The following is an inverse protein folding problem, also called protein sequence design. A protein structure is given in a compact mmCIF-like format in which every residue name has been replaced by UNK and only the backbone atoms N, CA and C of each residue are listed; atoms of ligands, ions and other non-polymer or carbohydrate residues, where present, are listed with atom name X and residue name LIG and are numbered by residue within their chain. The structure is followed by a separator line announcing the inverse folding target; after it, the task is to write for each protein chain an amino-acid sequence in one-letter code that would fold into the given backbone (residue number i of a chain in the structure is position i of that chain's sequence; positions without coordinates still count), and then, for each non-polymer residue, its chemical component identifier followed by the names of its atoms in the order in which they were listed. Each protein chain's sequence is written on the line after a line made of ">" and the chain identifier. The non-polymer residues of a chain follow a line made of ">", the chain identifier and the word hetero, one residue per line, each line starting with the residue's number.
data_IF_203529253814
#
_entry.id   IF_203529253814
#
_cell.length_a   1.000
_cell.length_b   1.000
_cell.length_c   1.000
_cell.angle_alpha   90.00
_cell.angle_beta   90.00
_cell.angle_gamma   90.00
#
_symmetry.space_group_name_H-M   'P 1'
#
loop_
_entity.id
_entity.type
_entity.pdbx_description
1 polymer ?
#
# COMPACT_ATOMS: atom_id res chain seq x y z
N UNK A 1 25.52 7.12 62.63
CA UNK A 1 25.64 6.38 61.19
C UNK A 1 24.15 6.90 60.42
N UNK A 2 24.52 7.74 59.18
CA UNK A 2 23.59 7.63 58.03
C UNK A 2 23.72 7.22 57.21
N UNK A 3 22.96 5.95 56.98
CA UNK A 3 22.82 5.52 55.64
C UNK A 3 22.22 6.14 54.66
N UNK A 4 23.19 6.22 53.79
CA UNK A 4 23.04 6.98 52.24
C UNK A 4 21.70 5.51 51.66
N UNK A 5 21.12 6.02 51.01
CA UNK A 5 20.33 5.08 50.16
C UNK A 5 20.65 5.49 48.91
N UNK A 6 21.10 4.87 48.13
CA UNK A 6 21.65 5.16 46.85
C UNK A 6 19.92 4.62 46.28
N UNK A 7 18.86 5.76 45.47
CA UNK A 7 17.79 5.01 44.38
C UNK A 7 18.62 4.74 43.38
N UNK A 8 19.08 3.91 42.48
CA UNK A 8 19.23 3.36 41.22
C UNK A 8 17.67 3.45 40.59
N UNK A 9 17.92 4.65 39.91
CA UNK A 9 16.99 4.92 39.11
C UNK A 9 17.64 3.95 37.42
N UNK A 10 16.97 2.37 37.63
CA UNK A 10 16.99 1.64 36.50
C UNK A 10 16.25 2.62 35.65
N UNK A 11 16.86 3.18 34.68
CA UNK A 11 16.81 3.84 33.37
C UNK A 11 16.67 2.64 32.33
N UNK A 12 15.55 1.93 31.90
CA UNK A 12 14.95 1.21 30.56
C UNK A 12 16.00 2.14 29.47
N UNK A 13 17.15 1.37 29.38
CA UNK A 13 17.94 1.41 28.31
C UNK A 13 17.08 1.47 26.89
N UNK A 14 16.45 2.45 26.23
CA UNK A 14 16.04 2.06 25.27
C UNK A 14 17.12 1.06 23.91
N UNK A 15 16.71 0.10 23.24
CA UNK A 15 17.19 -0.15 22.14
C UNK A 15 17.82 0.77 21.48
N UNK A 16 19.18 0.51 20.60
CA UNK A 16 19.38 1.49 19.72
C UNK A 16 18.35 1.22 18.31
N UNK A 17 18.17 2.34 17.97
CA UNK A 17 17.18 1.99 16.65
C UNK A 17 17.94 2.12 15.18
N UNK A 18 17.91 0.93 14.80
CA UNK A 18 18.43 0.56 13.38
C UNK A 18 17.48 0.39 12.30
N UNK A 19 18.37 0.77 10.84
CA UNK A 19 17.32 0.56 9.43
C UNK A 19 18.63 0.01 8.90
N UNK A 20 18.10 -0.34 7.66
CA UNK A 20 18.54 -0.92 6.39
C UNK A 20 17.78 -0.88 5.28
N UNK A 21 18.00 -0.61 3.91
CA UNK A 21 17.19 -0.56 2.88
C UNK A 21 18.10 -1.63 2.07
N UNK A 22 17.37 -2.01 0.54
CA UNK A 22 17.61 -2.55 -0.51
C UNK A 22 16.46 -2.60 -1.80
N UNK A 23 16.84 -2.57 -2.67
CA UNK A 23 15.81 -2.70 -3.93
C UNK A 23 16.90 -3.83 -4.72
N UNK A 24 15.94 -4.17 -5.74
CA UNK A 24 15.97 -5.39 -6.93
C UNK A 24 15.05 -4.47 -7.81
N UNK A 25 15.30 -5.03 -9.19
CA UNK A 25 14.32 -4.71 -10.47
C UNK A 25 13.64 -6.12 -10.13
N UNK A 26 12.46 -5.77 -10.54
CA UNK A 26 11.39 -6.92 -11.13
C UNK A 26 10.66 -6.41 -12.46
N UNK A 27 11.41 -5.81 -13.01
CA UNK A 27 10.90 -5.66 -14.72
C UNK A 27 10.55 -6.96 -15.12
N UNK A 28 9.97 -7.47 -16.28
CA UNK A 28 9.69 -8.42 -17.16
C UNK A 28 10.48 -8.32 -18.07
N UNK A 29 11.85 -9.18 -18.53
CA UNK A 29 12.74 -9.60 -19.70
C UNK A 29 10.89 -9.89 -20.33
N UNK A 30 10.47 -8.97 -21.48
CA UNK A 30 9.53 -8.98 -22.50
C UNK A 30 9.53 -10.24 -23.46
N UNK A 31 10.72 -10.48 -23.83
CA UNK A 31 11.25 -11.99 -24.09
C UNK A 31 10.96 -13.16 -23.81
N UNK A 32 11.90 -13.09 -22.39
CA UNK A 32 11.18 -14.46 -21.97
C UNK A 32 9.68 -14.80 -21.08
N UNK A 33 9.26 -14.00 -20.88
CA UNK A 33 8.30 -14.05 -19.85
C UNK A 33 7.07 -13.56 -21.24
N UNK A 34 7.47 -13.48 -22.68
CA UNK A 34 6.05 -13.45 -23.65
C UNK A 34 5.42 -14.25 -23.98
N UNK A 35 3.71 -14.10 -23.51
CA UNK A 35 3.28 -12.75 -23.83
C UNK A 35 3.14 -12.14 -22.05
N UNK A 36 3.22 -10.90 -21.87
CA UNK A 36 3.47 -10.04 -20.86
C UNK A 36 2.05 -9.10 -20.64
N UNK A 37 1.46 -9.68 -19.76
CA UNK A 37 -0.28 -9.12 -19.79
C UNK A 37 -0.15 -8.15 -18.64
N UNK A 38 -0.45 -6.89 -19.15
CA UNK A 38 -0.39 -5.69 -17.90
C UNK A 38 -1.80 -5.53 -17.27
N UNK A 39 -1.49 -5.51 -16.06
CA UNK A 39 -3.08 -5.60 -14.98
C UNK A 39 -3.62 -4.47 -14.75
N UNK A 40 -4.85 -4.41 -14.09
CA UNK A 40 -5.30 -3.20 -13.49
C UNK A 40 -6.35 -2.46 -14.69
N UNK A 41 -6.87 -3.07 -15.93
CA UNK A 41 -7.56 -1.92 -16.63
C UNK A 41 -7.97 -3.61 -17.45
N UNK A 42 -8.63 -3.60 -18.64
CA UNK A 42 -8.93 -4.19 -19.29
C UNK A 42 -8.10 -5.38 -20.19
N UNK A 43 -8.92 -6.84 -20.49
CA UNK A 43 -8.31 -7.59 -21.09
C UNK A 43 -7.82 -7.67 -22.20
N UNK A 44 -6.41 -8.40 -22.50
CA UNK A 44 -5.24 -8.62 -23.54
C UNK A 44 -4.78 -7.39 -23.61
N UNK A 45 -4.48 -6.90 -22.84
CA UNK A 45 -3.29 -5.52 -22.78
C UNK A 45 -1.92 -6.25 -22.51
N UNK A 46 -1.69 -6.32 -23.81
CA UNK A 46 0.01 -6.92 -23.88
C UNK A 46 1.01 -5.72 -23.74
N UNK A 47 1.92 -6.33 -23.01
CA UNK A 47 3.47 -4.94 -22.70
C UNK A 47 3.71 -4.96 -24.26
N UNK A 48 4.19 -4.04 -24.98
CA UNK A 48 4.90 -3.41 -25.92
C UNK A 48 6.45 -2.97 -25.90
N UNK A 49 6.70 -2.89 -24.68
CA UNK A 49 8.25 -1.70 -24.31
C UNK A 49 8.18 -1.69 -22.43
N UNK A 50 9.20 -1.27 -21.81
CA UNK A 50 9.24 -0.82 -21.08
C UNK A 50 9.95 0.39 -20.96
N UNK A 51 9.25 1.90 -20.32
CA UNK A 51 9.78 2.73 -20.30
C UNK A 51 10.59 3.31 -18.76
N UNK A 52 10.30 2.78 -17.73
CA UNK A 52 10.82 2.47 -16.45
C UNK A 52 11.07 1.61 -15.77
N UNK A 53 12.09 0.89 -14.78
CA UNK A 53 12.05 -0.31 -13.89
C UNK A 53 10.91 -0.55 -13.55
N UNK A 54 10.63 -1.66 -12.65
CA UNK A 54 9.67 -1.67 -11.60
C UNK A 54 10.66 -2.48 -10.59
N UNK A 55 10.51 -1.86 -9.32
CA UNK A 55 11.16 -2.57 -8.58
C UNK A 55 10.60 -2.92 -6.83
N UNK A 56 11.06 -4.20 -6.66
CA UNK A 56 10.80 -4.46 -4.92
C UNK A 56 11.53 -3.60 -3.72
N UNK A 57 11.59 -2.78 -3.21
CA UNK A 57 11.85 -1.87 -1.94
C UNK A 57 11.53 -2.37 -1.02
N UNK A 58 12.52 -2.75 -0.46
CA UNK A 58 12.81 -3.16 0.95
C UNK A 58 13.11 -2.27 1.80
N UNK A 59 12.47 -1.77 3.20
CA UNK A 59 12.94 -1.33 4.56
C UNK A 59 13.13 -1.71 5.32
N UNK A 60 14.16 -2.00 6.69
CA UNK A 60 14.11 -3.35 7.60
C UNK A 60 14.23 -1.62 8.50
N UNK A 61 13.49 -2.23 9.46
CA UNK A 61 13.35 -1.48 11.15
C UNK A 61 13.65 -2.28 12.17
N UNK A 62 14.62 -1.96 12.85
CA UNK A 62 14.67 -2.69 14.15
C UNK A 62 15.13 -2.21 15.05
N UNK A 63 14.30 -1.96 16.74
CA UNK A 63 15.15 -1.37 18.16
C UNK A 63 14.16 -3.14 19.13
N UNK A 64 15.60 -3.59 19.05
CA UNK A 64 15.25 -4.79 20.17
C UNK A 64 15.35 -6.02 19.12
N UNK A 65 15.04 -7.54 19.44
CA UNK A 65 15.17 -8.80 18.95
C UNK A 65 15.11 -8.96 17.58
N UNK A 66 14.39 -8.58 17.00
CA UNK A 66 13.52 -9.13 15.93
C UNK A 66 13.66 -8.05 15.02
N UNK A 67 13.84 -7.59 14.14
CA UNK A 67 13.71 -6.35 13.38
C UNK A 67 12.18 -6.41 12.12
N UNK A 68 11.59 -5.44 11.95
CA UNK A 68 10.33 -5.87 10.96
C UNK A 68 10.59 -5.22 9.46
N UNK A 69 10.74 -5.86 8.45
CA UNK A 69 11.07 -5.09 6.91
C UNK A 69 9.83 -5.27 6.15
N UNK A 70 9.48 -4.04 5.69
CA UNK A 70 8.81 -4.11 4.73
C UNK A 70 9.34 -3.72 3.67
N UNK A 71 8.51 -4.34 2.61
CA UNK A 71 9.19 -4.35 1.41
C UNK A 71 7.46 -3.91 0.23
N UNK A 72 8.14 -2.99 -0.60
CA UNK A 72 6.64 -2.29 -1.78
C UNK A 72 7.38 -2.88 -2.82
N UNK A 73 6.14 -3.46 -3.61
CA UNK A 73 6.41 -3.77 -4.95
C UNK A 73 5.74 -3.10 -5.99
N UNK A 74 6.67 -3.01 -7.05
CA UNK A 74 5.34 -1.95 -8.32
C UNK A 74 4.93 -3.18 -9.21
N UNK A 75 3.74 -3.45 -8.23
CA UNK A 75 2.93 -4.11 -9.09
C UNK A 75 1.50 -3.42 -8.55
N UNK A 76 0.48 -4.44 -9.33
CA UNK A 76 -1.13 -4.47 -9.39
C UNK A 76 -1.54 -5.14 -8.07
N UNK A 77 -0.65 -6.01 -7.39
CA UNK A 77 -0.85 -6.87 -6.30
C UNK A 77 -0.62 -8.08 -6.37
N UNK A 78 -0.35 -8.92 -4.85
CA UNK A 78 0.58 -10.31 -4.61
C UNK A 78 -0.59 -10.55 -3.56
N UNK A 79 -0.67 -12.09 -4.11
CA UNK A 79 -1.51 -12.86 -3.07
C UNK A 79 -1.22 -13.24 -1.81
N UNK A 80 -1.25 -13.63 -0.56
CA UNK A 80 -1.10 -14.29 0.14
C UNK A 80 -0.15 -15.62 -0.02
N UNK A 81 -0.48 -16.07 -0.72
CA UNK A 81 0.32 -17.69 -1.29
C UNK A 81 1.84 -16.90 -1.43
N UNK A 82 1.59 -16.41 -2.46
CA UNK A 82 3.19 -15.32 -3.22
C UNK A 82 4.32 -14.68 -2.05
N UNK A 83 3.30 -13.83 -1.03
CA UNK A 83 3.74 -13.73 0.06
C UNK A 83 4.57 -14.47 1.13
N UNK A 84 3.98 -15.27 1.41
CA UNK A 84 4.31 -16.87 2.22
C UNK A 84 5.37 -17.53 1.71
N UNK A 85 5.35 -17.60 0.12
CA UNK A 85 6.86 -18.33 -0.69
C UNK A 85 7.90 -17.09 -0.08
N UNK A 86 7.64 -15.87 -0.12
CA UNK A 86 8.93 -14.84 -0.18
C UNK A 86 9.24 -14.82 1.48
N UNK A 87 8.25 -14.99 2.31
CA UNK A 87 8.46 -15.06 3.79
C UNK A 87 9.56 -16.44 4.23
N UNK A 88 9.32 -17.74 3.30
CA UNK A 88 9.92 -18.63 3.34
C UNK A 88 11.07 -18.55 3.21
N UNK A 89 11.60 -17.49 2.18
CA UNK A 89 12.94 -17.62 1.42
C UNK A 89 13.93 -15.97 2.41
N UNK A 90 13.29 -15.81 3.75
CA UNK A 90 13.72 -14.62 4.89
C UNK A 90 13.69 -15.61 6.02
N UNK A 91 14.96 -14.97 6.71
CA UNK A 91 15.24 -15.59 7.96
C UNK A 91 15.11 -14.15 8.77
N UNK A 92 14.78 -14.10 10.19
CA UNK A 92 15.25 -13.79 11.14
C UNK A 92 14.63 -12.19 10.90
N UNK A 93 13.89 -11.88 10.34
CA UNK A 93 12.38 -10.83 10.41
C UNK A 93 11.42 -10.90 10.51
N UNK A 94 10.29 -10.38 10.74
CA UNK A 94 9.05 -10.43 10.04
C UNK A 94 9.23 -9.76 9.02
N UNK A 95 8.30 -10.12 8.28
CA UNK A 95 8.21 -9.87 6.56
C UNK A 95 6.72 -9.32 6.72
N UNK A 96 6.61 -8.03 5.83
CA UNK A 96 5.24 -7.66 5.15
C UNK A 96 5.38 -7.59 3.57
N UNK A 97 4.60 -7.77 2.91
CA UNK A 97 5.08 -7.46 1.52
C UNK A 97 3.65 -6.43 0.91
N UNK A 98 3.60 -5.36 0.63
CA UNK A 98 2.97 -4.66 -0.11
C UNK A 98 2.77 -4.12 -1.81
N UNK A 99 1.88 -3.67 -2.32
CA UNK A 99 2.18 -3.02 -3.90
C UNK A 99 1.59 -1.83 -3.92
N UNK A 100 2.63 -0.75 -4.71
CA UNK A 100 1.71 0.06 -5.26
C UNK A 100 0.53 0.04 -5.91
N UNK A 101 -0.03 -0.66 -6.23
CA UNK A 101 -1.00 -1.35 -6.92
C UNK A 101 -1.22 -0.50 -8.32
N UNK A 102 0.30 -0.54 -8.83
CA UNK A 102 0.58 0.48 -10.37
C UNK A 102 -0.21 -0.57 -11.74
N UNK A 103 -1.27 0.26 -12.23
CA UNK A 103 -2.05 -0.32 -13.17
C UNK A 103 -1.02 -0.39 -14.77
N UNK A 104 0.34 -0.51 -14.87
CA UNK A 104 1.35 -0.46 -15.92
C UNK A 104 2.08 -1.77 -15.80
N UNK A 105 2.23 -2.53 -14.63
CA UNK A 105 2.70 -3.42 -14.36
C UNK A 105 2.26 -5.04 -14.99
N UNK A 106 2.93 -5.84 -14.96
CA UNK A 106 2.14 -7.42 -14.88
C UNK A 106 1.52 -7.70 -13.94
N UNK A 107 0.36 -8.67 -15.05
CA UNK A 107 -0.29 -9.53 -14.17
C UNK A 107 0.05 -10.85 -13.34
N UNK A 108 -0.26 -10.35 -12.08
CA UNK A 108 0.70 -11.05 -11.08
C UNK A 108 -0.74 -11.66 -10.20
N UNK A 109 -1.93 -11.74 -10.88
CA UNK A 109 -3.00 -11.91 -9.86
C UNK A 109 -4.30 -12.68 -10.82
N UNK A 110 -4.12 -12.83 -11.61
CA UNK A 110 -4.59 -13.28 -13.03
C UNK A 110 -6.09 -13.40 -13.54
N UNK A 111 -6.27 -12.00 -13.55
CA UNK A 111 -7.38 -11.25 -13.88
C UNK A 111 -7.25 -10.74 -15.32
N UNK A 112 -6.30 -10.11 -15.93
CA UNK A 112 -6.21 -9.36 -16.93
C UNK A 112 -5.35 -10.03 -18.02
N UNK A 113 -5.64 -11.75 -18.41
CA UNK A 113 -5.32 -12.54 -19.26
C UNK A 113 -6.05 -12.37 -20.58
N UNK A 114 -5.78 -12.67 -21.58
CA UNK A 114 -6.33 -13.06 -22.91
C UNK A 114 -7.81 -12.72 -23.38
N UNK A 115 -8.35 -12.98 -22.38
CA UNK A 115 -9.98 -13.09 -22.07
C UNK A 115 -10.18 -13.17 -21.26
N UNK A 116 -11.62 -13.22 -21.11
CA UNK A 116 -12.59 -13.44 -19.63
C UNK A 116 -12.30 -15.13 -19.35
N UNK A 117 -11.99 -15.11 -17.91
CA UNK A 117 -12.19 -16.59 -17.69
C UNK A 117 -10.41 -17.55 -18.39
N UNK A 118 -9.66 -16.48 -18.75
CA UNK A 118 -7.94 -17.15 -19.18
C UNK A 118 -6.92 -16.26 -18.41
N UNK A 119 -6.52 -16.76 -17.08
CA UNK A 119 -5.26 -16.36 -16.42
C UNK A 119 -4.34 -15.81 -17.38
N UNK A 120 -3.86 -14.40 -16.91
CA UNK A 120 -2.70 -13.36 -17.37
C UNK A 120 -1.35 -13.86 -16.80
N UNK A 121 -1.42 -14.46 -15.83
CA UNK A 121 -0.33 -15.14 -14.16
C UNK A 121 0.86 -15.97 -15.45
N UNK A 122 1.91 -15.32 -15.69
CA UNK A 122 3.17 -16.03 -15.93
C UNK A 122 4.15 -16.62 -14.88
N UNK A 123 3.85 -17.96 -14.51
CA UNK A 123 4.31 -18.65 -13.23
C UNK A 123 5.83 -18.64 -13.33
N UNK A 124 6.16 -18.31 -14.06
CA UNK A 124 7.86 -18.31 -13.97
C UNK A 124 8.27 -16.72 -13.43
N UNK A 125 7.24 -15.72 -14.27
CA UNK A 125 7.74 -14.09 -13.60
C UNK A 125 7.34 -14.07 -12.11
N UNK A 126 5.97 -14.32 -11.70
CA UNK A 126 5.83 -14.63 -10.36
C UNK A 126 6.69 -15.30 -9.51
N UNK A 127 7.60 -16.28 -9.89
CA UNK A 127 8.42 -16.67 -9.41
C UNK A 127 9.78 -15.97 -9.47
N UNK A 128 10.22 -15.59 -10.09
CA UNK A 128 10.96 -14.43 -10.22
C UNK A 128 11.04 -13.45 -9.00
N UNK A 129 9.92 -12.87 -9.58
CA UNK A 129 9.23 -11.72 -8.50
C UNK A 129 9.56 -12.20 -6.86
N UNK A 130 9.10 -13.46 -6.61
CA UNK A 130 9.40 -14.32 -5.42
C UNK A 130 10.31 -13.63 -4.69
N UNK A 131 11.97 -14.26 -5.74
CA UNK A 131 13.06 -14.42 -5.49
C UNK A 131 13.87 -13.05 -5.35
N UNK A 132 13.18 -12.23 -6.18
CA UNK A 132 13.68 -10.70 -6.45
C UNK A 132 13.30 -10.04 -4.76
N UNK A 133 11.49 -10.05 -4.42
CA UNK A 133 11.51 -9.53 -3.23
C UNK A 133 12.24 -10.20 -1.74
N UNK A 134 12.26 -11.95 -2.15
CA UNK A 134 13.21 -12.05 -1.07
C UNK A 134 14.70 -11.72 -0.80
N UNK A 135 15.14 -11.65 -1.88
CA UNK A 135 17.19 -11.04 -1.88
C UNK A 135 16.94 -9.60 -1.45
N UNK A 136 15.70 -9.06 -2.05
CA UNK A 136 15.91 -7.36 -1.11
C UNK A 136 16.08 -7.20 0.12
N UNK A 137 14.41 -7.74 0.73
CA UNK A 137 14.40 -8.45 2.12
C UNK A 137 15.54 -8.62 2.79
N UNK A 138 16.20 -10.18 2.53
CA UNK A 138 17.50 -10.30 2.97
C UNK A 138 18.70 -9.10 2.92
N UNK A 139 18.71 -8.60 1.98
CA UNK A 139 19.83 -7.69 1.58
C UNK A 139 19.56 -6.16 2.64
N UNK A 140 18.14 -5.71 2.88
CA UNK A 140 18.05 -4.61 3.82
C UNK A 140 18.06 -5.27 5.29
N UNK A 141 18.36 -6.55 5.90
CA UNK A 141 18.02 -6.73 6.84
C UNK A 141 19.53 -6.58 7.32
N UNK A 142 20.38 -7.41 5.86
CA UNK A 142 22.01 -7.29 6.42
C UNK A 142 22.43 -5.96 6.48
N UNK A 143 21.98 -4.79 5.91
CA UNK A 143 22.25 -3.67 5.93
C UNK A 143 21.57 -2.59 7.15
N UNK A 144 21.26 -3.60 8.35
CA UNK A 144 20.99 -2.96 9.49
C UNK A 144 22.23 -2.10 9.89
N UNK A 145 21.64 -1.06 10.41
CA UNK A 145 23.22 -0.29 10.68
C UNK A 145 22.18 0.94 11.88
N UNK A 146 22.91 1.58 12.48
CA UNK A 146 22.50 2.35 13.56
C UNK A 146 21.94 3.50 13.51
N UNK A 147 20.35 4.13 13.49
CA UNK A 147 20.20 4.99 12.43
C UNK A 147 19.01 6.02 13.50
N UNK A 148 19.02 7.15 13.10
CA UNK A 148 18.26 8.19 13.42
C UNK A 148 16.84 8.36 12.83
N UNK A 149 15.56 8.60 13.37
CA UNK A 149 14.34 8.61 12.56
C UNK A 149 14.11 9.76 12.49
N UNK A 150 13.49 10.41 11.60
CA UNK A 150 12.67 11.39 11.32
C UNK A 150 11.31 11.35 10.67
N UNK A 151 10.40 11.67 11.34
CA UNK A 151 8.66 11.60 11.34
C UNK A 151 8.67 13.19 10.61
N UNK A 152 7.78 13.05 9.58
CA UNK A 152 6.90 14.18 9.46
C UNK A 152 5.67 14.13 8.68
N UNK A 153 4.53 14.84 8.46
CA UNK A 153 3.35 14.90 8.09
C UNK A 153 3.34 16.29 7.07
N UNK A 154 2.59 16.19 6.21
CA UNK A 154 2.09 17.33 5.14
C UNK A 154 0.57 17.16 4.72
N UNK A 155 -0.28 17.89 4.88
CA UNK A 155 -1.36 18.43 4.40
C UNK A 155 -1.11 19.79 3.79
N UNK A 156 -1.73 19.42 2.83
CA UNK A 156 -1.95 20.67 1.50
C UNK A 156 -3.17 20.37 0.45
N UNK A 157 -3.58 21.92 0.34
CA UNK A 157 -5.08 21.35 -0.74
C UNK A 157 -4.36 20.92 -2.74
N UNK A 158 -2.97 20.90 -2.41
CA UNK A 158 -2.40 20.41 -3.70
C UNK A 158 -2.30 18.82 -3.69
N UNK A 159 -2.09 18.24 -2.43
CA UNK A 159 -2.32 17.34 -2.65
C UNK A 159 -4.03 16.36 -3.05
N UNK A 160 -4.87 16.83 -2.64
CA UNK A 160 -6.13 16.68 -2.78
C UNK A 160 -6.22 16.75 -4.44
N UNK A 161 -5.90 18.24 -5.33
CA UNK A 161 -5.87 18.44 -6.45
C UNK A 161 -5.62 17.28 -7.29
N UNK A 162 -4.58 16.06 -7.01
CA UNK A 162 -4.13 14.65 -7.85
C UNK A 162 -5.10 14.04 -7.89
N UNK A 163 -6.47 13.98 -6.96
CA UNK A 163 -6.64 12.86 -6.72
C UNK A 163 -8.26 13.20 -7.24
N UNK A 164 -9.15 12.16 -8.25
CA UNK A 164 -10.26 12.14 -8.61
C UNK A 164 -11.15 10.63 -7.65
N UNK A 165 -12.16 11.30 -6.85
CA UNK A 165 -12.69 10.29 -5.91
C UNK A 165 -14.60 10.34 -6.98
N UNK A 166 -14.73 9.30 -7.84
CA UNK A 166 -15.47 8.89 -8.68
C UNK A 166 -16.44 8.26 -7.99
N UNK A 167 -16.44 8.08 -6.64
CA UNK A 167 -17.61 7.37 -5.81
C UNK A 167 -18.04 7.85 -4.87
N UNK A 168 -19.55 8.41 -4.61
CA UNK A 168 -19.58 9.00 -3.63
C UNK A 168 -19.76 7.83 -2.02
N UNK A 169 -19.65 8.56 -1.45
CA UNK A 169 -19.00 9.58 -0.33
C UNK A 169 -17.55 10.31 -0.84
N UNK A 170 -17.64 11.14 -1.80
CA UNK A 170 -16.22 11.84 -1.72
C UNK A 170 -15.37 12.35 -0.62
N UNK A 171 -14.53 11.20 -0.78
CA UNK A 171 -13.57 11.16 1.10
C UNK A 171 -11.88 11.09 0.65
N UNK A 172 -11.33 11.92 0.69
CA UNK A 172 -9.65 12.00 0.45
C UNK A 172 -9.06 11.57 2.04
N UNK A 173 -8.04 10.62 1.50
CA UNK A 173 -6.94 10.18 2.83
C UNK A 173 -5.89 11.08 2.08
N UNK A 174 -5.48 11.94 2.10
CA UNK A 174 -4.72 13.31 1.04
C UNK A 174 -3.23 13.31 1.68
N UNK A 175 -3.12 12.87 3.23
CA UNK A 175 -2.27 13.13 4.29
C UNK A 175 -0.97 12.50 3.59
N UNK A 176 0.34 13.11 3.38
CA UNK A 176 1.68 12.46 3.36
C UNK A 176 2.25 12.16 5.06
N UNK A 177 2.16 10.98 4.99
CA UNK A 177 3.15 10.64 6.18
C UNK A 177 4.11 10.01 5.71
N UNK A 178 5.59 10.77 6.83
CA UNK A 178 6.61 10.50 6.19
C UNK A 178 7.76 10.01 7.57
N UNK A 179 8.15 8.82 6.78
CA UNK A 179 9.56 7.85 8.17
C UNK A 179 10.45 8.05 7.00
N UNK A 180 11.26 9.13 7.58
CA UNK A 180 12.79 9.42 6.63
C UNK A 180 13.72 8.54 7.89
N UNK A 181 14.89 8.18 7.70
CA UNK A 181 15.84 7.08 8.63
C UNK A 181 17.59 7.69 7.98
N UNK A 182 18.25 7.83 8.68
CA UNK A 182 19.05 8.45 8.60
C UNK A 182 20.37 7.76 9.35
N UNK A 183 21.55 7.65 8.77
CA UNK A 183 22.82 6.44 9.47
C UNK A 183 23.57 7.64 10.49
N UNK A 184 24.21 7.12 10.93
CA UNK A 184 25.58 8.14 11.90
C UNK A 184 26.18 8.95 11.38
N UNK A 185 26.42 8.86 9.83
CA UNK A 185 27.28 10.14 9.07
C UNK A 185 26.45 10.75 8.49
N UNK A 186 24.89 10.73 9.16
CA UNK A 186 23.95 11.90 8.66
C UNK A 186 23.53 11.50 7.23
N UNK A 187 23.64 10.81 6.08
CA UNK A 187 23.45 10.40 5.12
C UNK A 187 21.85 9.58 5.49
N UNK A 188 21.07 9.47 4.20
CA UNK A 188 20.03 9.37 4.10
C UNK A 188 20.02 8.01 4.08
N UNK A 189 19.11 6.78 4.56
CA UNK A 189 19.15 5.18 4.24
C UNK A 189 17.60 5.28 3.30
N UNK A 190 17.35 5.59 4.05
CA UNK A 190 16.10 5.59 3.01
C UNK A 190 15.09 6.79 3.67
N UNK A 191 13.79 7.09 2.94
CA UNK A 191 12.56 7.56 3.23
C UNK A 191 11.60 7.46 2.69
N UNK A 192 10.74 6.59 3.40
CA UNK A 192 9.04 6.32 3.44
C UNK A 192 8.24 6.93 3.28
N UNK A 193 7.15 7.04 2.63
CA UNK A 193 6.33 8.17 2.24
C UNK A 193 4.99 7.33 2.21
N UNK A 194 4.07 7.31 2.95
CA UNK A 194 2.93 6.81 2.68
C UNK A 194 1.43 7.57 2.56
N UNK A 195 0.98 7.71 1.00
CA UNK A 195 -0.16 8.30 0.25
C UNK A 195 -1.01 7.52 0.15
N UNK A 196 -2.45 7.92 -0.11
CA UNK A 196 -3.16 7.11 -0.90
C UNK A 196 -3.38 7.80 -2.40
N UNK A 197 -3.40 7.06 -3.41
CA UNK A 197 -3.78 7.37 -5.01
C UNK A 197 -3.47 6.38 -6.17
N UNK A 198 -4.53 5.59 -6.78
CA UNK A 198 -4.05 5.02 -7.60
C UNK A 198 -3.13 4.94 -8.85
N UNK A 199 -1.71 4.22 -8.81
CA UNK A 199 -0.46 4.48 -9.84
C UNK A 199 -0.99 4.26 -11.11
N UNK A 200 -2.30 5.20 -11.71
CA UNK A 200 -2.66 4.37 -13.01
C UNK A 200 -3.55 6.07 -14.40
N UNK A 201 -2.11 6.83 -13.98
CA UNK A 201 -1.95 7.81 -14.47
C UNK A 201 -2.02 7.85 -16.18
N UNK A 202 -1.28 6.53 -16.73
CA UNK A 202 -1.49 6.81 -18.03
C UNK A 202 -2.77 5.89 -18.66
N UNK A 203 -3.71 5.40 -18.00
CA UNK A 203 -5.07 4.87 -18.52
C UNK A 203 -4.24 3.61 -19.34
N UNK A 204 -5.98 3.01 -19.71
CA UNK A 204 -5.76 1.79 -20.29
C UNK A 204 -5.19 1.40 -21.82
N UNK A 205 -5.18 2.32 -22.56
CA UNK A 205 -4.25 2.67 -23.76
C UNK A 205 -2.62 2.37 -23.76
N UNK A 206 -2.19 2.47 -22.45
CA UNK A 206 -1.11 2.51 -22.30
C UNK A 206 -0.19 1.02 -22.67
N UNK A 207 0.99 0.37 -23.27
CA UNK A 207 1.62 -0.59 -23.26
C UNK A 207 2.36 -0.76 -22.83
N UNK A 208 2.92 0.22 -21.96
CA UNK A 208 4.75 0.28 -21.63
C UNK A 208 4.34 0.07 -20.05
N UNK A 209 5.48 -0.91 -19.85
CA UNK A 209 6.11 -1.21 -18.71
C UNK A 209 6.37 0.01 -17.86
N UNK A 210 5.87 0.53 -16.93
CA UNK A 210 6.27 1.43 -15.73
C UNK A 210 6.00 1.56 -14.36
N UNK A 211 6.53 2.42 -13.56
CA UNK A 211 6.25 2.58 -12.16
C UNK A 211 5.23 3.86 -11.91
N UNK A 212 4.46 3.91 -13.32
CA UNK A 212 3.44 5.21 -13.36
C UNK A 212 4.49 6.45 -12.66
N UNK A 213 3.23 7.52 -11.70
CA UNK A 213 3.71 8.35 -11.15
C UNK A 213 4.78 8.07 -9.91
N UNK A 214 5.10 6.61 -9.00
CA UNK A 214 5.88 6.34 -7.91
C UNK A 214 7.29 6.48 -8.39
N UNK A 215 7.39 6.20 -10.21
CA UNK A 215 8.89 6.12 -10.14
C UNK A 215 9.25 7.78 -10.93
N UNK A 216 8.76 8.48 -11.21
CA UNK A 216 9.12 9.88 -11.08
C UNK A 216 9.19 10.32 -9.18
N UNK A 217 8.28 10.12 -8.32
CA UNK A 217 8.90 9.84 -6.88
C UNK A 217 9.89 9.67 -6.48
N UNK A 218 10.28 8.23 -6.47
CA UNK A 218 11.53 7.73 -6.57
C UNK A 218 13.18 8.37 -6.75
N UNK A 219 12.78 8.90 -7.72
CA UNK A 219 14.16 9.55 -9.23
C UNK A 219 14.03 10.57 -8.40
N UNK A 220 13.22 11.60 -8.50
CA UNK A 220 13.06 12.82 -6.96
C UNK A 220 13.16 13.28 -5.54
N UNK A 221 13.25 12.32 -5.27
CA UNK A 221 12.82 11.88 -3.44
C UNK A 221 14.55 11.30 -3.19
N UNK A 222 14.90 10.52 -4.41
CA UNK A 222 16.23 9.74 -3.96
C UNK A 222 17.63 10.90 -4.39
N UNK A 223 17.27 12.09 -5.58
CA UNK A 223 18.03 13.14 -5.99
C UNK A 223 18.07 14.32 -4.53
N UNK A 224 16.60 14.32 -4.55
CA UNK A 224 16.95 15.44 -3.07
C UNK A 224 17.29 15.18 -1.60
N UNK A 225 17.17 14.14 -1.46
CA UNK A 225 17.31 13.40 0.12
C UNK A 225 18.65 12.26 -0.02
N UNK A 226 18.81 11.85 -0.89
CA UNK A 226 19.88 10.50 -0.83
C UNK A 226 19.26 9.29 -0.43
N UNK A 227 19.90 8.07 -0.22
CA UNK A 227 19.44 6.93 0.07
C UNK A 227 17.66 6.30 -0.96
N UNK A 228 17.13 5.65 -0.40
CA UNK A 228 15.93 4.67 -1.07
C UNK A 228 14.96 5.70 -0.62
N UNK A 229 14.24 5.72 -1.85
CA UNK A 229 12.98 6.37 -1.67
C UNK A 229 12.07 4.81 -1.43
N UNK A 230 10.76 5.23 -0.80
CA UNK A 230 9.36 3.73 -1.31
C UNK A 230 8.60 4.90 -0.68
N UNK A 231 7.31 4.49 -1.85
CA UNK A 231 6.40 4.99 -2.01
C UNK A 231 5.18 3.34 -0.80
N UNK A 232 4.79 3.91 0.09
CA UNK A 232 3.70 2.82 1.23
C UNK A 232 2.35 3.64 0.10
N UNK A 233 1.37 2.75 -1.04
CA UNK A 233 0.21 3.18 -0.39
C UNK A 233 -1.48 3.11 0.62
N UNK A 234 -1.84 3.75 0.20
CA UNK A 234 -2.58 3.88 1.75
C UNK A 234 -4.01 3.55 0.85
N UNK A 235 -5.18 4.21 1.53
CA UNK A 235 -6.85 3.94 1.24
C UNK A 235 -6.68 4.04 -0.27
N UNK A 236 -6.60 3.44 -1.17
CA UNK A 236 -6.91 3.63 -2.71
C UNK A 236 -8.20 3.49 -3.05
N UNK A 237 -9.69 2.50 -2.33
CA UNK A 237 -10.83 2.47 -2.52
C UNK A 237 -11.25 3.30 -2.78
N UNK A 238 -12.48 3.41 -3.58
CA UNK A 238 -13.58 4.84 -3.51
C UNK A 238 -13.17 5.05 -5.15
N UNK A 239 -12.31 4.83 -5.76
CA UNK A 239 -11.51 4.95 -7.11
C UNK A 239 -10.89 6.12 -6.98
N UNK A 240 -10.34 6.48 -5.64
CA UNK A 240 -9.56 7.29 -5.26
C UNK A 240 -7.97 7.38 -7.04
N UNK A 241 -8.03 8.21 -7.52
CA UNK A 241 -7.05 7.78 -9.21
C UNK A 241 -6.77 9.22 -9.18
N UNK A 242 -5.59 9.65 -10.12
CA UNK A 242 -5.40 10.67 -11.11
C UNK A 242 -6.15 11.16 -12.19
N UNK A 243 -6.89 9.74 -12.61
CA UNK A 243 -7.45 9.55 -14.01
C UNK A 243 -8.80 11.11 -13.03
N UNK A 244 -8.76 12.29 -14.44
CA UNK A 244 -9.47 13.38 -14.09
C UNK A 244 -8.94 14.25 -13.55
N UNK A 245 -8.25 14.09 -12.78
CA UNK A 245 -8.12 14.95 -11.50
C UNK A 245 -7.25 16.22 -12.93
N UNK A 246 -7.38 16.96 -12.45
CA UNK A 246 -7.39 18.46 -13.17
C UNK A 246 -5.33 18.81 -12.71
N UNK A 247 -4.64 18.25 -13.17
CA UNK A 247 -3.04 18.82 -12.60
C UNK A 247 -2.73 19.92 -13.89
N UNK A 248 -2.19 20.94 -12.88
CA UNK A 248 -1.77 21.93 -13.23
C UNK A 248 0.02 21.90 -14.11
N UNK A 249 0.35 21.98 -14.85
CA UNK A 249 1.68 22.07 -15.43
C UNK A 249 2.37 23.79 -15.60
N UNK A 250 3.22 23.47 -14.38
CA UNK A 250 3.67 25.16 -13.82
C UNK A 250 4.81 25.14 -15.26
N UNK A 251 5.43 24.38 -15.97
CA UNK A 251 6.54 24.30 -17.04
C UNK A 251 5.62 24.79 -18.11
N UNK A 252 4.06 24.58 -18.40
CA UNK A 252 3.24 24.84 -19.59
C UNK A 252 2.16 26.26 -19.24
N UNK A 253 3.04 26.72 -18.34
CA UNK A 253 2.10 28.41 -18.24
C UNK A 253 1.26 27.81 -17.26
N UNK A 254 0.96 27.08 -16.46
CA UNK A 254 -0.36 26.33 -15.80
C UNK A 254 -1.13 26.14 -16.62
N UNK A 255 -1.14 25.62 -17.41
CA UNK A 255 -2.12 25.00 -18.55
C UNK A 255 -2.53 23.57 -17.56
N UNK A 256 -3.44 22.76 -18.04
CA UNK A 256 -3.28 21.02 -17.57
C UNK A 256 -2.50 20.36 -18.23
N UNK A 257 -1.87 19.59 -17.58
CA UNK A 257 -1.13 18.12 -17.81
C UNK A 257 -2.00 17.37 -19.01
N UNK A 258 -1.72 17.15 -19.68
CA UNK A 258 -2.37 16.08 -20.95
C UNK A 258 -3.15 14.62 -19.78
N UNK A 259 -4.23 14.47 -20.09
CA UNK A 259 -4.70 13.15 -19.84
C UNK A 259 -4.12 11.82 -20.40
N UNK A 260 -3.80 10.74 -19.54
CA UNK A 260 -3.13 9.82 -19.61
C UNK A 260 -1.86 9.45 -20.75
N UNK A 261 -1.01 10.74 -19.82
CA UNK A 261 0.21 11.08 -20.03
C UNK A 261 1.74 10.82 -18.93
N UNK A 262 2.73 10.61 -19.67
CA UNK A 262 3.46 10.60 -18.75
C UNK A 262 4.20 11.87 -18.03
N UNK A 263 3.94 12.85 -18.54
CA UNK A 263 3.68 14.36 -18.08
C UNK A 263 3.17 14.33 -17.03
N UNK A 264 1.84 14.28 -17.15
CA UNK A 264 1.02 14.02 -15.75
C UNK A 264 1.50 13.41 -14.55
N UNK A 265 2.06 11.91 -14.70
CA UNK A 265 2.61 11.51 -13.70
C UNK A 265 3.89 11.85 -12.81
N UNK A 266 4.69 12.03 -14.08
CA UNK A 266 5.92 12.95 -13.89
C UNK A 266 5.66 14.34 -12.72
N UNK A 267 4.80 15.11 -12.70
CA UNK A 267 4.58 15.99 -12.20
C UNK A 267 3.88 16.06 -10.84
N UNK A 268 2.96 14.69 -10.75
CA UNK A 268 2.32 14.33 -10.03
C UNK A 268 3.16 13.68 -8.68
N UNK A 269 4.13 12.69 -9.42
CA UNK A 269 5.36 12.22 -8.33
C UNK A 269 6.61 13.24 -8.23
N UNK A 270 7.11 13.99 -9.08
CA UNK A 270 8.01 15.31 -8.57
C UNK A 270 7.06 15.81 -7.12
N UNK A 271 6.45 15.90 -7.78
CA UNK A 271 5.55 17.42 -6.39
C UNK A 271 5.51 16.36 -5.35
N UNK A 272 4.99 15.25 -5.07
CA UNK A 272 4.72 14.50 -3.91
C UNK A 272 6.16 14.78 -3.23
N UNK A 273 6.99 13.97 -4.01
CA UNK A 273 8.90 13.94 -3.55
C UNK A 273 8.96 15.66 -3.09
N UNK A 274 8.51 16.61 -3.60
CA UNK A 274 9.05 17.47 -3.43
C UNK A 274 8.71 18.38 -1.99
N UNK A 275 7.52 18.13 -1.64
CA UNK A 275 6.71 18.36 -0.46
C UNK A 275 7.22 17.27 0.66
N UNK A 276 7.32 15.87 0.82
CA UNK A 276 8.24 14.86 1.41
C UNK A 276 9.68 15.81 1.51
N UNK A 277 9.98 16.06 1.14
CA UNK A 277 11.74 16.53 0.98
C UNK A 277 11.57 17.66 1.90
N UNK A 278 11.05 18.76 1.91
CA UNK A 278 11.05 19.98 1.99
C UNK A 278 10.46 19.43 4.05
N UNK A 279 9.24 18.71 3.96
CA UNK A 279 9.05 18.32 5.18
C UNK A 279 10.06 17.28 6.38
N UNK A 280 11.06 16.60 5.64
CA UNK A 280 11.63 15.94 5.95
C UNK A 280 12.88 17.02 6.51
N UNK A 281 13.06 18.00 5.80
CA UNK A 281 14.49 19.14 6.23
C UNK A 281 13.88 19.85 6.94
N UNK A 282 12.87 20.51 7.84
CA UNK A 282 12.02 21.01 8.53
C UNK A 282 11.74 19.92 9.67
N UNK A 283 11.60 18.91 10.00
CA UNK A 283 11.87 18.30 10.77
C UNK A 283 12.64 17.48 11.72
N UNK A 284 12.24 17.36 12.91
CA UNK A 284 13.12 17.83 14.18
C UNK A 284 13.71 15.68 13.93
N UNK A 285 14.77 15.40 14.51
CA UNK A 285 14.65 13.67 14.76
C UNK A 285 14.39 13.53 15.75
N UNK A 286 13.51 12.12 15.95
CA UNK A 286 13.25 11.47 16.78
C UNK A 286 13.26 10.23 17.82
N UNK A 287 13.41 9.97 18.90
CA UNK A 287 13.64 9.14 19.71
C UNK A 287 12.81 7.69 19.47
N UNK A 288 12.87 6.95 18.82
CA UNK A 288 12.64 5.59 18.78
C UNK A 288 13.29 4.63 19.25
N UNK A 289 12.83 3.68 20.75
CA UNK A 289 13.63 2.56 21.02
C UNK A 289 12.94 1.31 21.01
N UNK A 290 11.92 1.53 20.73
CA UNK A 290 10.86 -0.16 20.33
C UNK A 290 10.69 -0.40 18.78
N UNK A 291 10.39 -1.24 18.43
CA UNK A 291 9.38 -1.68 17.05
C UNK A 291 8.88 -3.08 17.22
N UNK A 292 7.60 -2.78 17.01
CA UNK A 292 7.03 -4.31 17.29
C UNK A 292 5.90 -4.46 16.03
N UNK A 293 5.57 -5.63 15.94
CA UNK A 293 4.72 -6.16 14.70
C UNK A 293 4.16 -7.34 15.21
N UNK A 294 2.56 -7.07 14.90
CA UNK A 294 1.38 -7.85 15.24
C UNK A 294 0.95 -7.91 14.10
N UNK A 295 0.11 -9.74 13.77
CA UNK A 295 -0.33 -9.83 12.87
C UNK A 295 -1.41 -10.95 13.54
N UNK A 296 -2.52 -10.70 12.48
CA UNK A 296 -3.63 -11.93 12.55
C UNK A 296 -4.08 -11.90 11.15
N UNK A 297 -3.86 -13.16 11.03
CA UNK A 297 -4.83 -14.18 9.88
C UNK A 297 -6.39 -14.31 10.24
N UNK A 298 -7.13 -13.90 9.37
CA UNK A 298 -8.78 -13.38 9.83
C UNK A 298 -9.47 -14.05 9.15
N UNK A 299 -10.68 -14.94 8.97
CA UNK A 299 -11.26 -15.45 8.00
C UNK A 299 -12.30 -13.85 7.39
N UNK A 300 -12.59 -14.09 6.19
CA UNK A 300 -13.44 -13.43 5.38
C UNK A 300 -14.30 -14.26 4.12
N UNK A 301 -15.63 -14.23 4.33
CA UNK A 301 -16.28 -14.72 3.62
C UNK A 301 -16.18 -14.35 2.24
N UNK A 302 -16.20 -14.82 0.95
CA UNK A 302 -16.39 -14.68 -0.49
C UNK A 302 -17.07 -14.91 -1.26
N UNK A 303 -18.02 -13.52 -1.05
CA UNK A 303 -19.65 -13.40 -1.07
C UNK A 303 -19.70 -13.21 -3.06
N UNK A 304 -18.68 -13.01 -3.10
CA UNK A 304 -18.34 -12.24 -5.00
C UNK A 304 -18.53 -13.48 -5.78
N UNK A 305 -19.66 -13.76 -6.89
CA UNK A 305 -19.82 -14.74 -7.30
C UNK A 305 -18.89 -14.76 -8.56
N UNK A 306 -18.02 -13.88 -9.01
CA UNK A 306 -17.01 -13.55 -10.08
C UNK A 306 -15.69 -14.38 -9.22
N UNK A 307 -15.57 -14.07 -8.20
CA UNK A 307 -14.31 -14.38 -7.26
C UNK A 307 -14.65 -15.59 -7.24
N UNK A 308 -15.04 -16.50 -6.66
CA UNK A 308 -15.80 -17.63 -6.87
C UNK A 308 -15.90 -18.48 -8.00
N UNK A 309 -16.04 -18.08 -8.89
CA UNK A 309 -16.23 -18.59 -10.26
C UNK A 309 -14.17 -18.22 -10.90
N UNK A 310 -13.40 -17.68 -10.80
CA UNK A 310 -12.40 -17.30 -11.06
C UNK A 310 -11.53 -18.51 -10.34
N UNK A 311 -11.87 -18.33 -9.15
CA UNK A 311 -11.20 -19.62 -8.22
C UNK A 311 -11.49 -21.25 -8.68
N UNK A 312 -12.69 -21.30 -9.09
CA UNK A 312 -12.87 -22.96 -9.49
C UNK A 312 -12.45 -22.80 -10.88
N UNK A 313 -12.22 -21.44 -12.10
CA UNK A 313 -11.94 -21.65 -13.14
C UNK A 313 -9.90 -21.62 -13.35
N UNK A 314 -9.71 -21.78 -12.08
CA UNK A 314 -7.91 -21.84 -11.93
C UNK A 314 -7.61 -20.61 -12.20
N UNK A 315 -7.96 -19.34 -12.16
CA UNK A 315 -7.04 -17.72 -12.95
C UNK A 315 -6.37 -17.88 -11.83
N UNK A 316 -6.22 -17.50 -10.57
CA UNK A 316 -5.28 -17.41 -9.54
C UNK A 316 -4.24 -18.51 -9.35
N UNK A 317 -4.22 -19.86 -10.85
CA UNK A 317 -2.91 -20.69 -10.18
C UNK A 317 -2.85 -21.45 -9.24
N UNK A 318 -3.87 -21.86 -8.73
CA UNK A 318 -4.00 -22.53 -7.26
C UNK A 318 -3.50 -21.70 -5.89
N UNK A 319 -3.69 -19.83 -6.16
CA UNK A 319 -3.52 -19.36 -4.90
C UNK A 319 -4.92 -18.62 -4.56
N UNK A 320 -5.14 -18.09 -3.45
CA UNK A 320 -6.46 -17.62 -2.74
C UNK A 320 -7.35 -18.83 -3.18
N UNK A 321 -7.76 -19.87 -2.36
CA UNK A 321 -7.84 -21.00 -1.87
C UNK A 321 -9.18 -20.69 -1.19
N UNK A 322 -10.59 -21.20 -1.26
CA UNK A 322 -11.61 -20.71 -0.27
C UNK A 322 -11.79 -21.99 0.75
N UNK A 323 -11.63 -21.93 1.77
CA UNK A 323 -12.11 -23.19 2.67
C UNK A 323 -13.41 -23.61 2.45
N UNK A 324 -13.50 -24.53 3.35
CA UNK A 324 -14.77 -25.74 3.09
C UNK A 324 -16.26 -24.82 3.68
N UNK A 325 -15.93 -23.70 4.61
CA UNK A 325 -17.03 -22.79 4.78
C UNK A 325 -17.57 -21.34 3.89
N UNK A 326 -16.37 -21.67 2.95
CA UNK A 326 -16.24 -20.03 1.92
C UNK A 326 -15.82 -19.22 2.64
N UNK A 327 -15.06 -19.28 3.20
CA UNK A 327 -14.01 -17.66 3.50
C UNK A 327 -12.34 -17.97 2.41
N UNK A 328 -12.26 -16.99 2.26
CA UNK A 328 -10.56 -16.69 2.75
C UNK A 328 -9.72 -16.41 3.34
N UNK A 329 -8.36 -16.59 3.77
CA UNK A 329 -7.64 -16.21 4.93
C UNK A 329 -6.99 -14.74 4.64
N UNK A 330 -7.35 -13.77 5.46
CA UNK A 330 -6.17 -12.62 4.71
C UNK A 330 -5.76 -11.92 6.11
N UNK A 331 -4.23 -11.70 5.71
CA UNK A 331 -3.73 -11.28 6.83
C UNK A 331 -4.30 -9.61 7.27
N UNK A 332 -4.14 -8.97 8.25
CA UNK A 332 -4.10 -7.84 9.35
C UNK A 332 -3.34 -7.48 10.24
N UNK A 333 -2.56 -6.49 9.56
CA UNK A 333 -1.08 -6.02 10.83
C UNK A 333 -1.08 -4.58 11.57
N UNK A 334 -0.20 -4.61 12.58
CA UNK A 334 0.02 -3.70 12.81
C UNK A 334 1.40 -3.13 13.26
N UNK A 335 2.09 -2.36 13.07
CA UNK A 335 3.40 -2.41 13.18
C UNK A 335 3.47 -0.71 14.03
N UNK A 336 3.99 -0.76 15.38
CA UNK A 336 4.20 0.12 16.20
C UNK A 336 5.53 0.78 16.49
N UNK A 337 6.24 1.88 16.34
CA UNK A 337 7.28 2.72 16.47
C UNK A 337 7.59 4.02 17.50
N UNK A 338 8.06 3.06 18.99
CA UNK A 338 7.53 3.99 19.89
C UNK A 338 9.12 4.38 20.66
N UNK A 339 9.04 5.59 22.12
CA UNK A 339 10.01 5.90 22.30
C UNK A 339 9.70 6.09 23.95
N UNK A 340 9.64 7.59 24.51
CA UNK A 340 8.65 7.48 25.69
C UNK A 340 7.51 7.13 25.63
N UNK A 341 6.55 7.27 24.54
CA UNK A 341 5.33 6.89 24.14
C UNK A 341 5.18 6.30 22.92
N UNK A 342 3.96 6.33 22.24
CA UNK A 342 3.82 5.56 20.85
C UNK A 342 4.38 7.33 19.83
N UNK A 343 4.93 6.73 18.55
CA UNK A 343 5.80 7.70 17.51
C UNK A 343 4.83 8.04 16.48
N UNK A 344 4.67 6.26 15.70
CA UNK A 344 4.26 5.79 14.51
C UNK A 344 3.71 4.87 14.52
N UNK A 345 2.20 4.65 14.22
CA UNK A 345 1.74 3.06 14.12
C UNK A 345 1.21 2.99 12.66
N UNK A 346 1.28 1.83 11.83
CA UNK A 346 1.36 1.83 10.30
C UNK A 346 0.37 0.90 10.53
N UNK A 347 -1.28 0.78 9.94
CA UNK A 347 -1.90 -0.45 10.34
C UNK A 347 -1.69 -0.80 8.92
N UNK A 348 -2.02 -2.45 8.19
CA UNK A 348 -1.80 -2.93 7.20
C UNK A 348 -3.32 -3.80 7.17
N UNK A 349 -3.59 -3.62 5.58
CA UNK A 349 -4.80 -4.15 5.30
C UNK A 349 -5.07 -4.81 4.01
N UNK A 350 -5.41 -5.76 3.73
CA UNK A 350 -5.04 -6.54 2.84
C UNK A 350 -5.88 -6.32 1.43
N UNK A 351 -5.99 -5.30 1.14
CA UNK A 351 -6.36 -5.18 -0.02
C UNK A 351 -7.06 -3.31 -0.05
N UNK A 352 -8.17 -3.02 -0.84
CA UNK A 352 -8.45 -1.60 -1.76
C UNK A 352 -9.34 -0.56 -0.52
N UNK A 353 -8.86 -0.74 0.26
CA UNK A 353 -9.39 0.38 1.71
C UNK A 353 -10.31 1.61 0.85
N UNK A 354 -11.24 2.04 1.47
CA UNK A 354 -11.93 2.58 0.83
C UNK A 354 -11.74 3.76 2.01
N UNK A 355 -11.54 5.07 1.85
CA UNK A 355 -10.65 6.50 2.25
C UNK A 355 -11.51 6.68 3.72
N UNK A 356 -13.22 6.45 3.42
CA UNK A 356 -14.29 6.60 4.75
C UNK A 356 -13.68 5.93 5.76
N UNK A 357 -12.92 4.14 6.10
CA UNK A 357 -12.88 3.44 6.51
C UNK A 357 -11.05 3.74 7.32
N UNK A 358 -10.86 4.74 6.39
CA UNK A 358 -9.17 5.32 6.82
C UNK A 358 -9.75 6.23 7.84
N UNK A 359 -10.38 7.26 7.52
CA UNK A 359 -10.29 8.52 8.00
C UNK A 359 -11.28 9.03 8.68
N UNK A 360 -12.64 8.37 8.11
CA UNK A 360 -14.11 8.50 8.53
C UNK A 360 -14.33 9.16 7.19
N UNK A 361 -15.82 9.58 7.26
CA UNK A 361 -17.00 10.01 6.21
C UNK A 361 -18.13 8.85 5.85
N UNK A 362 -17.88 7.49 6.23
CA UNK A 362 -19.06 6.94 5.60
C UNK A 362 -20.47 7.53 6.30
N UNK A 363 -21.40 7.26 5.11
CA UNK A 363 -22.33 7.62 4.94
C UNK A 363 -23.54 6.66 4.81
N UNK A 364 -25.15 6.92 5.42
CA UNK A 364 -25.76 5.77 5.28
C UNK A 364 -26.79 6.71 4.09
N UNK A 365 -27.24 5.61 3.25
CA UNK A 365 -27.66 5.63 2.25
C UNK A 365 -28.98 5.10 2.23
N UNK A 366 -30.12 5.16 1.73
CA UNK A 366 -31.48 5.02 2.09
C UNK A 366 -31.24 4.10 0.87
N UNK A 367 -30.77 3.81 -0.49
CA UNK A 367 -30.80 3.27 -1.63
C UNK A 367 -29.77 1.77 -0.90
N UNK A 368 -28.89 1.77 -0.36
CA UNK A 368 -27.91 0.59 0.29
C UNK A 368 -28.55 -0.94 0.24
N UNK A 369 -27.74 -1.25 0.17
CA UNK A 369 -28.13 -3.41 0.32
C UNK A 369 -28.30 -2.93 1.85
N UNK A 370 -27.59 -2.61 2.60
CA UNK A 370 -27.20 -2.35 4.00
C UNK A 370 -27.50 -1.50 5.12
N UNK A 371 -28.49 -0.61 4.78
CA UNK A 371 -28.93 0.56 4.89
C UNK A 371 -28.63 1.14 6.71
N UNK A 372 -28.94 0.09 7.31
CA UNK A 372 -29.36 -0.33 8.92
C UNK A 372 -27.68 -1.17 9.32
N UNK A 373 -26.71 -1.33 8.86
CA UNK A 373 -25.47 -2.10 8.87
C UNK A 373 -24.90 -1.12 10.08
N UNK A 374 -24.15 -1.54 11.09
CA UNK A 374 -23.60 -0.67 11.92
C UNK A 374 -22.13 -0.35 11.20
N UNK A 375 -21.76 1.48 11.27
CA UNK A 375 -20.71 1.99 10.45
C UNK A 375 -19.56 1.72 11.37
N UNK A 376 -18.74 0.97 10.59
CA UNK A 376 -17.43 1.08 11.14
C UNK A 376 -16.79 1.96 11.49
N UNK A 377 -15.82 1.53 12.83
CA UNK A 377 -14.98 3.00 13.13
C UNK A 377 -13.72 2.84 12.01
N UNK A 378 -13.42 3.95 11.31
CA UNK A 378 -12.48 4.41 10.59
C UNK A 378 -11.14 3.71 11.81
N UNK A 379 -10.41 3.47 10.87
CA UNK A 379 -8.51 3.13 10.97
C UNK A 379 -7.58 3.74 11.63
N UNK A 380 -7.16 4.78 11.06
CA UNK A 380 -6.68 5.70 11.62
C UNK A 380 -6.89 6.71 12.45
N UNK A 381 -8.16 6.90 13.39
CA UNK A 381 -8.43 6.80 14.78
C UNK A 381 -8.32 6.17 15.93
N UNK A 382 -8.07 4.70 15.67
CA UNK A 382 -8.60 3.44 16.46
C UNK A 382 -6.43 3.90 16.40
N UNK A 383 -5.77 3.98 15.88
CA UNK A 383 -4.46 4.16 16.21
C UNK A 383 -3.70 5.06 17.57
N UNK A 384 -2.91 4.99 18.31
CA UNK A 384 -2.27 5.55 19.52
C UNK A 384 -1.40 6.64 19.10
N UNK A 385 -0.50 6.18 18.00
CA UNK A 385 0.70 7.36 17.50
C UNK A 385 0.10 8.58 16.86
N UNK A 386 1.03 10.02 17.32
CA UNK A 386 0.98 11.22 16.81
C UNK A 386 1.12 11.12 14.83
N UNK A 387 1.65 10.16 14.67
CA UNK A 387 1.46 9.83 12.80
C UNK A 387 0.65 8.38 12.72
N UNK A 388 -0.02 8.49 12.15
CA UNK A 388 -0.74 7.38 12.03
C UNK A 388 -0.44 7.16 10.04
N UNK A 389 0.11 5.91 9.39
CA UNK A 389 0.25 5.72 8.36
C UNK A 389 -0.92 4.25 8.15
N UNK A 390 -1.56 4.12 7.12
CA UNK A 390 -1.64 3.03 6.14
C UNK A 390 -1.40 2.57 5.32
N UNK A 391 -0.94 0.69 5.64
CA UNK A 391 -0.64 0.63 3.94
C UNK A 391 -2.17 -0.46 3.44
N UNK A 392 -2.39 -0.12 2.03
CA UNK A 392 -3.58 -0.87 1.68
C UNK A 392 -2.34 -2.22 0.54
N UNK A 393 -3.68 -2.73 0.22
CA UNK A 393 -2.78 -4.24 -0.70
C UNK A 393 -1.31 -4.81 0.19
N UNK A 394 -1.56 -4.67 1.54
CA UNK A 394 -0.07 -5.33 2.25
C UNK A 394 -0.49 -6.73 2.56
N UNK A 395 0.28 -7.37 2.25
CA UNK A 395 0.60 -9.23 2.35
C UNK A 395 -0.85 -10.05 1.89
N UNK A 396 -1.47 -9.27 1.05
CA UNK A 396 -2.48 -9.77 0.33
C UNK A 396 -3.39 -8.53 -0.63
N UNK A 397 -4.52 -9.27 -1.20
CA UNK A 397 -5.10 -8.64 -2.26
C UNK A 397 -6.62 -9.06 -2.55
N UNK A 398 -6.98 -8.88 -1.57
CA UNK A 398 -8.78 -9.04 -1.57
C UNK A 398 -9.34 -8.37 -1.90
N UNK A 399 -9.42 -7.62 -3.10
CA UNK A 399 -10.23 -6.52 -3.69
C UNK A 399 -10.56 -5.25 -2.62
N UNK A 400 -11.43 -4.51 -3.10
CA UNK A 400 -12.25 -3.28 -2.45
C UNK A 400 -12.75 -3.79 -1.01
N UNK A 401 -12.63 -3.29 0.02
CA UNK A 401 -12.93 -3.21 1.06
C UNK A 401 -13.93 -1.94 1.39
N UNK A 402 -15.51 -2.14 1.36
CA UNK A 402 -15.91 -0.81 0.84
C UNK A 402 -16.39 -0.95 2.52
N UNK A 403 -17.21 0.29 3.16
CA UNK A 403 -18.59 0.39 4.15
C UNK A 403 -19.56 -0.63 3.88
N UNK A 404 -20.15 -1.05 5.05
CA UNK A 404 -21.05 -2.10 4.76
C UNK A 404 -22.17 -1.44 4.62
N UNK A 405 -22.51 -0.15 4.82
CA UNK A 405 -23.54 0.99 4.89
C UNK A 405 -23.66 1.59 3.09
N UNK A 406 -22.66 1.21 2.76
CA UNK A 406 -22.69 2.25 1.23
C UNK A 406 -22.63 0.93 0.25
N UNK A 407 -22.93 -0.30 0.30
CA UNK A 407 -22.38 -1.52 -0.18
C UNK A 407 -23.96 -1.28 -1.13
N UNK A 408 -23.73 -1.47 -2.80
CA UNK A 408 -24.77 -1.16 -3.72
C UNK A 408 -24.62 -1.81 -4.58
N UNK A 409 -25.20 -3.12 -4.65
CA UNK A 409 -25.32 -4.18 -6.05
C UNK A 409 -26.82 -4.05 -6.00
N UNK A 410 -27.42 -3.59 -5.66
CA UNK A 410 -28.87 -3.47 -6.02
C UNK A 410 -29.81 -2.24 -6.03
N UNK A 411 -30.73 -2.31 -7.24
CA UNK A 411 -31.27 -1.23 -7.11
C UNK A 411 -32.21 -0.49 -6.29
N UNK A 412 -32.76 0.22 -5.72
CA UNK A 412 -32.21 1.52 -6.40
C UNK A 412 -30.70 1.49 -5.87
N UNK A 413 -29.84 1.77 -6.80
CA UNK A 413 -28.51 2.61 -6.18
C UNK A 413 -28.52 3.79 -5.58
N UNK A 414 -27.40 4.08 -4.87
CA UNK A 414 -26.85 5.26 -4.23
C UNK A 414 -27.34 6.33 -4.92
N UNK A 415 -27.69 7.37 -4.55
CA UNK A 415 -28.24 8.92 -5.17
C UNK A 415 -29.13 8.62 -6.48
N UNK A 416 -29.60 7.42 -6.43
CA UNK A 416 -30.48 7.20 -7.56
C UNK A 416 -29.67 7.40 -8.77
N UNK A 417 -28.36 6.08 -8.57
CA UNK A 417 -28.10 6.25 -10.38
C UNK A 417 -28.33 5.29 -11.27
N UNK A 418 -28.29 5.80 -12.42
CA UNK A 418 -29.28 4.97 -13.40
C UNK A 418 -28.47 3.03 -13.13
N UNK A 419 -27.40 3.17 -12.70
CA UNK A 419 -26.50 1.37 -12.69
C UNK A 419 -25.40 1.89 -11.47
N UNK A 420 -25.60 0.78 -10.91
CA UNK A 420 -24.43 0.23 -9.44
C UNK A 420 -23.44 1.31 -9.99
N UNK A 421 -22.62 1.73 -8.81
CA UNK A 421 -21.07 2.42 -9.00
C UNK A 421 -20.17 1.12 -8.90
N UNK A 422 -19.27 1.47 -9.19
CA UNK A 422 -17.93 0.67 -9.68
C UNK A 422 -17.73 0.38 -8.15
N UNK A 423 -17.15 -1.24 -8.19
CA UNK A 423 -16.28 -1.76 -6.57
C UNK A 423 -16.64 -2.75 -6.13
N UNK A 424 -18.44 -3.39 -5.64
CA UNK A 424 -18.54 -4.52 -5.33
C UNK A 424 -18.48 -5.91 -6.13
N UNK A 425 -18.05 -5.40 -7.34
CA UNK A 425 -18.02 -6.76 -8.36
C UNK A 425 -16.41 -6.87 -8.33
N UNK A 426 -15.55 -5.75 -7.82
CA UNK A 426 -14.14 -6.14 -7.28
C UNK A 426 -14.15 -6.35 -5.96
N UNK A 427 -15.40 -6.28 -5.47
CA UNK A 427 -14.74 -7.10 -3.41
C UNK A 427 -15.12 -8.26 -3.54
N UNK A 428 -14.72 -8.98 -1.84
CA UNK A 428 -14.62 -10.31 -1.67
C UNK A 428 -15.56 -9.94 -0.84
N UNK A 429 -16.42 -9.09 -0.71
CA UNK A 429 -17.74 -8.93 -0.28
C UNK A 429 -17.99 -8.61 1.25
N UNK A 430 -19.20 -7.84 1.50
CA UNK A 430 -19.57 -6.65 2.23
C UNK A 430 -19.27 -7.17 3.84
N UNK A 431 -18.86 -8.16 4.28
CA UNK A 431 -18.33 -8.24 5.88
C UNK A 431 -16.90 -8.07 5.79
N UNK A 432 -16.12 -7.79 5.05
CA UNK A 432 -14.45 -7.57 5.08
C UNK A 432 -14.26 -5.82 5.86
N UNK A 433 -15.06 -5.05 5.92
CA UNK A 433 -14.49 -4.32 6.35
C UNK A 433 -15.03 -4.45 7.94
N UNK A 434 -15.81 -4.56 8.10
CA UNK A 434 -16.39 -4.86 9.86
C UNK A 434 -15.50 -5.84 10.27
N UNK A 435 -14.81 -6.77 9.80
CA UNK A 435 -13.88 -8.07 10.41
C UNK A 435 -12.62 -7.02 10.73
N UNK A 436 -11.95 -6.83 9.27
CA UNK A 436 -10.48 -5.79 9.24
C UNK A 436 -10.89 -4.66 10.45
N UNK A 437 -11.55 -3.76 10.84
CA UNK A 437 -11.91 -2.71 11.39
C UNK A 437 -11.49 -3.68 13.24
N UNK A 438 -12.43 -4.49 13.48
CA UNK A 438 -12.10 -5.18 14.57
C UNK A 438 -10.79 -5.77 14.86
N UNK A 439 -10.14 -6.33 13.83
CA UNK A 439 -8.97 -7.14 14.54
C UNK A 439 -7.97 -5.91 14.47
N UNK A 440 -7.97 -5.11 13.74
CA UNK A 440 -7.41 -4.10 14.27
C UNK A 440 -7.58 -3.15 15.67
N UNK A 441 -8.46 -3.15 16.02
CA UNK A 441 -8.55 -2.40 17.09
C UNK A 441 -8.70 -3.52 17.88
N UNK A 442 -8.66 -4.84 17.95
CA UNK A 442 -8.00 -5.42 19.14
C UNK A 442 -6.46 -5.50 19.05
N UNK A 443 -5.87 -5.00 18.26
CA UNK A 443 -4.04 -5.15 18.20
C UNK A 443 -4.01 -3.70 19.03
N UNK A 444 -4.65 -2.39 18.85
CA UNK A 444 -4.24 -1.53 19.64
C UNK A 444 -4.38 -0.93 21.11
N UNK A 445 -4.97 -2.43 21.74
CA UNK A 445 -5.56 -2.37 23.54
C UNK A 445 -4.27 -2.49 23.77
#
# INVERSE_FOLDING_TARGET
>A
MRFLVLLACAGSLLAEFRAGAAKTVITPDLQKFAPVYMAGFGHNRIAAGVHDDLYARCLALGAGKKPVVVCEVDLIGLFLDDVERIRAKVSGADVVVASTHVHEGPDTMGLWGPGAGQSGIHEDYNSFVVDRVAEAANSAIKALEPATPILARVQSPELDSFIDDTRPPVVHDADLIILSVAGKDGKTIATAVNWANHPETLGSRNTRITADYPGFFYTRLEARLGGMAVLWNGAVGGMQSPLGAQVKDAEANGALAPENSFRKAEIIGQRIADLAADAVRAAKPNRIGRVTFAERKIAIPVTNQGFQAAARADLYKGRKKTAADGSTTAPVGLIELSGSGPQLDVALVPGELYPELSVGGVERYTGADFPDAPIEPPIKPLLRAPYRMLIGLADDEIGYIIPKAEWDEKAPYLQNAPKAWYGEENSVGPDAAARIAAAIKAMTR
#
